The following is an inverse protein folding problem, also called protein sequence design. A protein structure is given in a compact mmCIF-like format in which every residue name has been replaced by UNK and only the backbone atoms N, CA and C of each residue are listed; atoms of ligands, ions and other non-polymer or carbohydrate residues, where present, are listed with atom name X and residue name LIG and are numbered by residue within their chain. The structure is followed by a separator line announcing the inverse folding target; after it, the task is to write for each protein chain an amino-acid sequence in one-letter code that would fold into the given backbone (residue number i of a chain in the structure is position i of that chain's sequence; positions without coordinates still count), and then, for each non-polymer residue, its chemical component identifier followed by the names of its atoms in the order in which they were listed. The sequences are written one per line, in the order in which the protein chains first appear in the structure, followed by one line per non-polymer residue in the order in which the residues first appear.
data_IF_360913730717
#
_entry.id   IF_360913730717
#
_cell.length_a   1.000
_cell.length_b   1.000
_cell.length_c   1.000
_cell.angle_alpha   90.00
_cell.angle_beta   90.00
_cell.angle_gamma   90.00
#
_symmetry.space_group_name_H-M   'P 1'
#
loop_
_entity.id
_entity.type
_entity.pdbx_description
1 polymer ?
#
# COMPACT_ATOMS: atom_id res chain seq x y z
N UNK A 1 -54.23 -9.75 21.64
CA UNK A 1 -52.90 -9.65 22.02
C UNK A 1 -53.32 -7.68 21.98
N UNK A 2 -53.30 -7.13 23.00
CA UNK A 2 -53.21 -5.78 23.14
C UNK A 2 -52.06 -5.00 23.01
N UNK A 3 -51.59 -4.27 21.90
CA UNK A 3 -50.56 -3.34 21.71
C UNK A 3 -50.72 -2.53 22.58
N UNK A 4 -49.95 -2.58 23.75
CA UNK A 4 -49.62 -1.60 24.92
C UNK A 4 -48.57 -0.35 23.76
N UNK A 5 -49.90 1.31 23.78
CA UNK A 5 -49.01 2.05 23.29
C UNK A 5 -47.92 2.64 24.10
N UNK A 6 -46.91 3.10 23.85
CA UNK A 6 -45.51 3.49 24.36
C UNK A 6 -46.33 4.20 25.49
N UNK A 7 -45.45 4.47 27.18
CA UNK A 7 -46.19 5.72 27.33
C UNK A 7 -45.18 7.11 26.91
N UNK A 8 -46.13 8.17 27.33
CA UNK A 8 -45.36 9.31 26.79
C UNK A 8 -44.29 9.63 27.47
N UNK A 9 -43.69 9.25 28.56
CA UNK A 9 -41.87 8.97 28.64
C UNK A 9 -40.94 8.71 28.08
N UNK A 10 -41.48 7.25 27.62
CA UNK A 10 -41.04 6.11 26.81
C UNK A 10 -40.81 6.93 25.45
N UNK A 11 -41.83 7.63 25.02
CA UNK A 11 -41.27 8.71 23.35
C UNK A 11 -40.46 9.63 23.76
N UNK A 12 -40.33 10.09 25.04
CA UNK A 12 -39.59 11.29 25.11
C UNK A 12 -37.74 10.80 25.51
N UNK A 13 -37.46 9.32 26.04
CA UNK A 13 -36.57 8.82 26.51
C UNK A 13 -35.98 7.96 24.83
N UNK A 14 -36.83 8.02 24.22
CA UNK A 14 -36.26 7.27 22.83
C UNK A 14 -35.93 8.71 21.89
N UNK A 15 -36.45 9.35 21.69
CA UNK A 15 -35.81 10.54 21.17
C UNK A 15 -34.89 11.34 21.73
N UNK A 16 -34.36 11.19 23.07
CA UNK A 16 -33.26 11.53 23.45
C UNK A 16 -32.28 10.62 23.09
N UNK A 17 -32.64 9.17 23.38
CA UNK A 17 -31.32 8.35 22.91
C UNK A 17 -31.48 8.11 21.35
N UNK A 18 -32.64 8.73 20.53
CA UNK A 18 -32.03 8.66 19.13
C UNK A 18 -31.25 10.13 18.91
N UNK A 19 -31.67 11.17 19.10
CA UNK A 19 -30.95 12.45 19.29
C UNK A 19 -29.52 12.35 19.45
N UNK A 20 -29.24 11.87 21.15
CA UNK A 20 -27.80 11.24 21.34
C UNK A 20 -27.31 10.47 20.33
N UNK A 21 -27.74 9.14 19.86
CA UNK A 21 -27.32 8.51 18.64
C UNK A 21 -27.47 9.26 17.72
N UNK A 22 -27.94 10.22 16.52
CA UNK A 22 -27.67 11.33 15.84
C UNK A 22 -26.35 11.96 16.33
N UNK A 23 -26.05 12.52 16.94
CA UNK A 23 -25.12 13.61 17.67
C UNK A 23 -23.67 12.81 17.36
N UNK A 24 -23.88 11.65 18.41
CA UNK A 24 -22.69 10.70 18.30
C UNK A 24 -21.76 10.25 16.61
N UNK A 25 -23.25 9.88 15.61
CA UNK A 25 -23.13 9.42 14.33
C UNK A 25 -22.63 10.24 13.74
N UNK A 26 -22.95 11.98 13.84
CA UNK A 26 -22.58 12.91 13.20
C UNK A 26 -20.86 13.50 13.79
N UNK A 27 -20.73 13.59 15.17
CA UNK A 27 -19.68 13.41 15.95
C UNK A 27 -18.30 12.50 15.31
N UNK A 28 -18.59 11.46 14.61
CA UNK A 28 -18.05 10.10 14.52
C UNK A 28 -17.94 10.24 12.96
N UNK A 29 -18.82 10.66 12.03
CA UNK A 29 -18.21 11.39 11.03
C UNK A 29 -17.51 12.38 10.62
N UNK A 30 -17.86 13.32 11.60
CA UNK A 30 -16.71 14.38 11.27
C UNK A 30 -15.50 13.76 11.74
N UNK A 31 -15.21 13.70 13.03
CA UNK A 31 -13.50 12.65 13.34
C UNK A 31 -13.31 12.04 11.96
N UNK A 32 -14.21 11.08 11.58
CA UNK A 32 -13.60 10.19 10.23
C UNK A 32 -13.16 11.24 9.13
N UNK A 33 -14.16 12.71 8.60
CA UNK A 33 -13.56 13.49 7.76
C UNK A 33 -12.36 14.23 7.70
N UNK A 34 -12.00 15.02 9.01
CA UNK A 34 -10.98 15.70 9.47
C UNK A 34 -9.76 14.49 9.68
N UNK A 35 -9.18 13.26 10.11
CA UNK A 35 -8.57 12.02 10.00
C UNK A 35 -8.29 11.79 8.16
N UNK A 36 -9.31 12.08 7.25
CA UNK A 36 -9.28 12.34 5.83
C UNK A 36 -8.64 13.16 5.51
N UNK A 37 -9.19 14.52 5.93
CA UNK A 37 -8.06 15.52 5.66
C UNK A 37 -6.47 15.69 6.00
N UNK A 38 -6.66 15.24 7.19
CA UNK A 38 -4.65 15.06 7.56
C UNK A 38 -4.09 14.09 6.95
N UNK A 39 -5.14 13.05 6.66
CA UNK A 39 -3.95 12.14 5.51
C UNK A 39 -3.83 12.61 3.75
N UNK A 40 -4.49 13.22 3.87
CA UNK A 40 -4.74 14.01 2.19
C UNK A 40 -3.59 15.52 2.56
N UNK A 41 -3.31 15.82 3.68
CA UNK A 41 -2.32 16.96 3.47
C UNK A 41 -0.89 17.05 3.56
N UNK A 42 -0.32 14.79 3.45
CA UNK A 42 0.83 14.91 3.32
C UNK A 42 1.21 13.61 2.18
N UNK A 43 0.51 13.86 1.30
CA UNK A 43 0.65 13.18 0.02
C UNK A 43 2.27 12.64 -0.65
N UNK A 44 3.33 13.41 0.07
CA UNK A 44 4.60 13.01 -0.54
C UNK A 44 5.09 11.94 0.88
N UNK A 45 4.64 12.10 1.71
CA UNK A 45 4.78 10.81 3.03
C UNK A 45 4.21 9.28 2.95
N UNK A 46 2.94 9.52 1.72
CA UNK A 46 2.30 8.69 1.71
C UNK A 46 2.88 8.17 0.39
N UNK A 47 3.05 8.95 -0.53
CA UNK A 47 4.29 7.98 -1.84
C UNK A 47 5.39 7.44 -1.20
N UNK A 48 6.48 8.16 -0.61
CA UNK A 48 7.63 7.22 0.06
C UNK A 48 7.36 6.38 0.98
N UNK A 49 6.54 6.23 1.66
CA UNK A 49 5.43 4.84 2.15
C UNK A 49 5.21 4.00 1.89
N UNK A 50 4.88 4.19 0.46
CA UNK A 50 4.57 3.19 -0.32
C UNK A 50 5.07 2.84 -1.48
N UNK A 51 6.81 3.60 -1.53
CA UNK A 51 7.63 3.01 -2.29
C UNK A 51 8.56 1.74 -1.78
N UNK A 52 8.44 0.77 -2.52
CA UNK A 52 8.93 -0.42 -2.14
C UNK A 52 10.69 -0.05 -2.05
N UNK A 53 11.01 1.02 -3.12
CA UNK A 53 12.32 1.29 -3.54
C UNK A 53 13.29 -0.11 -3.84
N UNK A 54 12.26 -0.58 -4.75
CA UNK A 54 12.70 -1.93 -5.34
C UNK A 54 13.57 -1.59 -6.81
N UNK A 55 12.74 -0.11 -6.93
CA UNK A 55 13.73 0.28 -8.67
C UNK A 55 14.83 0.48 -8.64
N UNK A 56 15.61 1.24 -7.34
CA UNK A 56 16.79 2.10 -7.22
C UNK A 56 18.07 0.83 -8.07
N UNK A 57 17.59 -0.53 -8.07
CA UNK A 57 18.96 -1.03 -9.17
C UNK A 57 18.50 -2.09 -9.81
N UNK A 58 19.17 -2.02 -11.23
CA UNK A 58 19.15 -2.89 -12.00
C UNK A 58 18.92 -4.13 -12.11
N UNK A 59 19.15 -4.75 -10.89
CA UNK A 59 18.88 -6.18 -10.63
C UNK A 59 17.65 -6.66 -10.07
N UNK A 60 16.73 -5.27 -9.77
CA UNK A 60 14.97 -5.12 -9.14
C UNK A 60 14.50 -4.49 -9.98
N UNK A 61 14.57 -3.29 -11.01
CA UNK A 61 14.01 -2.69 -12.54
C UNK A 61 13.53 -3.78 -12.48
N UNK A 62 13.43 -4.63 -13.56
CA UNK A 62 12.26 -5.57 -14.38
C UNK A 62 11.79 -6.61 -13.59
N UNK A 63 11.30 -6.21 -11.84
CA UNK A 63 10.73 -6.53 -11.17
C UNK A 63 9.40 -5.76 -10.97
N UNK A 64 9.65 -4.59 -11.05
CA UNK A 64 8.41 -3.60 -11.08
C UNK A 64 7.77 -3.51 -12.74
N UNK A 65 9.04 -3.72 -13.49
CA UNK A 65 7.90 -3.67 -14.99
C UNK A 65 6.88 -4.72 -14.69
N UNK A 66 7.78 -6.20 -14.22
CA UNK A 66 6.78 -7.44 -14.89
C UNK A 66 6.11 -7.65 -13.60
N UNK A 67 5.53 -7.38 -12.18
CA UNK A 67 4.88 -7.51 -11.71
C UNK A 67 4.55 -6.14 -10.61
N UNK A 68 4.35 -4.93 -11.40
CA UNK A 68 3.96 -3.74 -10.55
C UNK A 68 2.73 -3.70 -10.08
N UNK A 69 1.74 -3.73 -10.53
CA UNK A 69 0.69 -4.33 -10.19
C UNK A 69 0.56 -4.86 -8.33
N UNK A 70 1.25 -5.77 -8.18
CA UNK A 70 1.33 -6.63 -7.49
C UNK A 70 2.48 -6.21 -6.04
N UNK A 71 3.09 -4.77 -6.35
CA UNK A 71 3.60 -3.76 -5.41
C UNK A 71 3.20 -2.66 -5.51
N UNK A 72 1.02 -2.10 -6.01
CA UNK A 72 0.88 -1.22 -6.12
C UNK A 72 0.71 -0.82 -4.30
N UNK A 73 0.88 0.78 -4.54
CA UNK A 73 0.44 1.75 -3.55
C UNK A 73 -0.78 1.67 -2.94
N UNK A 74 -1.76 1.21 -3.59
CA UNK A 74 -3.13 0.73 -2.82
C UNK A 74 -2.91 -0.09 -1.96
N UNK A 75 -2.18 -1.29 -1.88
CA UNK A 75 -1.99 -2.47 -0.94
C UNK A 75 -1.60 -1.46 0.45
N UNK A 76 -1.39 -0.27 0.94
CA UNK A 76 -1.05 -0.03 2.00
C UNK A 76 -2.00 1.06 2.55
N UNK A 77 -2.69 1.75 1.71
CA UNK A 77 -4.08 2.58 2.13
C UNK A 77 -5.20 1.82 2.33
N UNK A 78 -5.51 0.25 2.25
CA UNK A 78 -6.87 -0.49 2.45
C UNK A 78 -6.86 -0.74 4.08
N UNK A 79 -8.36 -0.78 4.76
CA UNK A 79 -8.35 -1.01 5.80
C UNK A 79 -8.76 -2.97 5.89
N UNK A 80 -7.77 -3.30 5.79
CA UNK A 80 -7.98 -4.67 6.10
C UNK A 80 -8.52 -5.13 7.38
N UNK A 81 -8.70 -6.40 7.82
CA UNK A 81 -8.67 -7.16 8.71
C UNK A 81 -7.08 -7.64 9.94
N UNK A 82 -7.27 -7.80 11.12
CA UNK A 82 -6.20 -7.82 11.83
C UNK A 82 -5.13 -9.18 11.64
N UNK A 83 -5.98 -10.29 10.97
CA UNK A 83 -5.67 -11.51 10.42
C UNK A 83 -5.07 -11.49 9.19
N UNK A 84 -5.00 -10.42 8.41
CA UNK A 84 -4.49 -10.41 6.80
C UNK A 84 -2.88 -10.38 6.70
N UNK A 85 -2.53 -10.18 7.92
CA UNK A 85 -0.87 -9.75 7.08
C UNK A 85 -0.20 -11.34 7.63
N UNK A 86 -1.55 -12.31 8.27
CA UNK A 86 -0.98 -13.54 8.51
C UNK A 86 -0.93 -14.52 7.43
N UNK A 87 -2.11 -14.02 6.41
CA UNK A 87 -3.03 -14.54 5.35
C UNK A 87 -1.84 -14.17 4.31
N UNK A 88 -1.58 -13.08 4.32
CA UNK A 88 0.00 -12.86 3.28
C UNK A 88 1.03 -13.41 2.89
N UNK A 89 1.70 -13.39 4.42
CA UNK A 89 2.47 -13.80 4.59
C UNK A 89 2.50 -15.78 4.70
N UNK A 90 1.46 -16.41 4.37
CA UNK A 90 1.56 -17.31 3.67
C UNK A 90 1.45 -17.37 2.04
N UNK A 91 0.30 -16.44 1.44
CA UNK A 91 -0.02 -16.83 0.17
C UNK A 91 0.92 -16.21 -0.40
N UNK A 92 2.04 -15.21 -0.22
CA UNK A 92 2.66 -14.48 -0.71
C UNK A 92 3.98 -15.31 -1.12
N UNK A 93 4.73 -16.45 -0.66
CA UNK A 93 6.28 -17.51 -0.69
C UNK A 93 5.03 -18.77 -2.16
N UNK A 94 3.68 -18.45 -1.88
CA UNK A 94 3.29 -19.65 -2.70
C UNK A 94 3.18 -18.91 -4.23
N UNK A 95 2.69 -17.54 -4.19
CA UNK A 95 2.79 -16.44 -5.14
C UNK A 95 4.53 -16.31 -6.11
N UNK A 96 5.43 -16.66 -5.02
CA UNK A 96 6.61 -16.61 -5.61
C UNK A 96 6.90 -17.72 -6.07
N UNK A 97 6.89 -19.22 -5.69
CA UNK A 97 7.06 -20.27 -6.33
C UNK A 97 6.27 -20.75 -7.46
N UNK A 98 5.25 -19.93 -7.95
CA UNK A 98 4.46 -20.22 -9.25
C UNK A 98 5.15 -19.23 -10.03
N UNK A 99 5.52 -17.68 -9.64
CA UNK A 99 6.20 -17.13 -10.71
C UNK A 99 7.29 -17.49 -11.23
N UNK A 100 8.25 -18.50 -9.98
CA UNK A 100 9.52 -19.14 -9.94
C UNK A 100 9.36 -19.82 -11.30
N UNK A 101 8.24 -21.11 -10.73
CA UNK A 101 7.85 -22.45 -11.90
C UNK A 101 7.54 -21.75 -13.10
N UNK A 102 6.92 -21.14 -13.45
CA UNK A 102 6.44 -20.30 -14.90
C UNK A 102 8.00 -19.78 -15.37
N UNK A 103 8.84 -19.47 -14.88
CA UNK A 103 9.81 -19.15 -15.10
C UNK A 103 11.59 -20.20 -15.68
N UNK A 104 11.21 -21.74 -15.08
CA UNK A 104 11.84 -22.44 -14.68
C UNK A 104 11.06 -23.90 -16.06
N UNK A 105 11.57 -23.44 -17.07
CA UNK A 105 11.75 -24.49 -18.05
C UNK A 105 12.46 -25.69 -17.60
N UNK A 106 12.13 -26.98 -17.95
CA UNK A 106 12.50 -28.30 -18.10
C UNK A 106 14.09 -28.24 -18.91
N UNK A 107 15.00 -29.37 -18.35
CA UNK A 107 16.35 -29.25 -18.53
C UNK A 107 16.46 -29.26 -20.59
N UNK A 108 16.00 -29.55 -20.97
CA UNK A 108 16.05 -29.71 -22.95
C UNK A 108 15.62 -28.06 -23.15
N UNK A 109 14.44 -27.32 -22.56
CA UNK A 109 14.61 -25.88 -22.87
C UNK A 109 15.24 -24.35 -22.28
N UNK A 110 15.90 -25.22 -21.16
CA UNK A 110 16.78 -24.08 -20.58
C UNK A 110 18.45 -24.27 -21.64
N UNK A 111 18.82 -25.24 -21.86
CA UNK A 111 19.96 -25.85 -22.37
C UNK A 111 19.36 -25.50 -24.10
N UNK A 112 18.85 -24.96 -24.42
CA UNK A 112 18.21 -24.81 -26.35
C UNK A 112 17.40 -23.35 -26.08
N UNK A 113 17.55 -22.08 -25.92
CA UNK A 113 17.18 -21.06 -26.11
C UNK A 113 16.35 -20.54 -27.34
N UNK A 114 16.63 -21.28 -28.56
CA UNK A 114 15.79 -21.22 -29.47
C UNK A 114 14.14 -22.20 -29.48
N UNK A 115 14.99 -23.60 -29.00
CA UNK A 115 13.26 -23.97 -28.52
C UNK A 115 12.60 -23.68 -27.21
N UNK A 116 12.97 -22.58 -26.54
CA UNK A 116 12.02 -22.26 -25.45
C UNK A 116 11.59 -21.26 -25.67
N UNK A 117 11.93 -20.40 -26.78
CA UNK A 117 11.46 -19.41 -27.45
C UNK A 117 9.78 -19.86 -28.20
N UNK A 118 10.30 -21.22 -28.96
CA UNK A 118 9.32 -21.50 -30.26
C UNK A 118 8.18 -22.55 -28.81
N UNK A 119 8.59 -22.93 -27.68
CA UNK A 119 7.31 -23.37 -26.50
C UNK A 119 6.72 -22.22 -26.44
N UNK A 120 7.17 -20.83 -26.26
CA UNK A 120 6.38 -20.12 -25.99
C UNK A 120 5.91 -19.50 -27.30
N UNK A 121 5.56 -20.43 -28.10
CA UNK A 121 4.62 -19.81 -29.16
C UNK A 121 5.43 -18.12 -30.25
N UNK A 122 6.90 -18.33 -29.42
CA UNK A 122 7.40 -17.00 -30.38
C UNK A 122 8.53 -17.82 -32.02
N UNK A 123 8.57 -17.22 -33.03
CA UNK A 123 9.12 -17.41 -34.32
C UNK A 123 9.61 -16.49 -34.54
N UNK A 124 11.24 -16.79 -35.01
CA UNK A 124 11.39 -15.77 -35.79
C UNK A 124 10.84 -14.89 -37.19
N UNK A 125 10.48 -13.61 -37.02
CA UNK A 125 9.90 -12.70 -37.96
C UNK A 125 11.21 -12.21 -38.89
N UNK A 126 10.66 -11.33 -39.77
CA UNK A 126 11.75 -10.52 -40.70
C UNK A 126 12.16 -9.27 -39.93
N UNK A 127 11.76 -9.21 -38.61
CA UNK A 127 12.08 -7.81 -37.60
C UNK A 127 12.97 -8.77 -36.77
N UNK A 128 12.36 -9.69 -36.48
CA UNK A 128 13.61 -10.42 -35.34
C UNK A 128 14.18 -11.88 -36.03
N UNK A 129 15.10 -11.96 -36.69
CA UNK A 129 14.82 -13.65 -37.42
C UNK A 129 15.76 -14.14 -36.53
N UNK A 130 16.17 -13.84 -35.40
CA UNK A 130 16.40 -15.03 -33.95
C UNK A 130 15.64 -14.66 -32.83
N UNK A 131 14.14 -15.49 -32.75
CA UNK A 131 13.18 -15.55 -31.66
C UNK A 131 13.44 -15.27 -30.60
N UNK A 132 15.02 -15.45 -30.04
CA UNK A 132 15.76 -14.98 -28.67
C UNK A 132 15.54 -13.06 -28.49
N UNK A 133 15.76 -12.70 -29.77
CA UNK A 133 15.76 -11.25 -29.80
C UNK A 133 14.32 -10.30 -29.58
N UNK A 134 13.63 -11.12 -29.79
CA UNK A 134 12.38 -10.52 -29.43
C UNK A 134 11.43 -10.07 -28.49
N UNK A 135 11.06 -9.25 -28.08
CA UNK A 135 11.00 -8.28 -27.00
C UNK A 135 9.64 -9.68 -26.08
N UNK A 136 8.96 -9.71 -26.50
CA UNK A 136 8.22 -10.74 -25.55
C UNK A 136 9.07 -11.99 -25.53
N UNK A 137 10.33 -12.28 -25.76
CA UNK A 137 10.82 -13.77 -25.47
C UNK A 137 11.55 -13.98 -23.74
N UNK A 138 11.32 -14.58 -22.95
CA UNK A 138 11.37 -14.86 -21.76
C UNK A 138 12.65 -15.95 -21.74
N UNK A 139 13.58 -14.88 -21.31
CA UNK A 139 14.60 -16.24 -21.03
C UNK A 139 14.42 -16.81 -19.64
N UNK A 140 14.99 -17.86 -19.25
CA UNK A 140 14.87 -18.63 -18.19
C UNK A 140 15.14 -17.81 -16.89
N UNK A 141 14.54 -18.14 -15.74
CA UNK A 141 15.05 -17.36 -14.38
C UNK A 141 16.23 -17.52 -13.89
N UNK A 142 17.16 -16.69 -14.12
CA UNK A 142 18.68 -17.57 -13.15
C UNK A 142 18.17 -17.72 -11.66
N UNK A 143 19.24 -17.65 -10.72
CA UNK A 143 19.57 -18.30 -9.41
C UNK A 143 19.53 -17.21 -8.70
N UNK A 144 20.32 -16.07 -9.16
CA UNK A 144 20.34 -14.32 -8.87
C UNK A 144 19.08 -13.96 -8.28
N UNK A 145 18.05 -13.66 -10.31
CA UNK A 145 16.59 -13.48 -10.35
C UNK A 145 15.72 -13.98 -9.48
N UNK A 146 15.86 -15.12 -8.95
CA UNK A 146 14.87 -15.97 -8.17
C UNK A 146 15.48 -15.75 -6.68
N UNK A 147 16.26 -14.91 -6.36
CA UNK A 147 16.65 -13.99 -4.89
C UNK A 147 15.96 -12.81 -4.99
N UNK A 148 16.37 -12.00 -5.89
CA UNK A 148 15.64 -10.95 -5.70
C UNK A 148 14.00 -10.85 -5.99
N UNK A 149 13.45 -11.54 -6.88
CA UNK A 149 11.81 -12.01 -6.81
C UNK A 149 11.34 -12.77 -5.16
N UNK A 150 12.27 -13.21 -4.71
CA UNK A 150 11.86 -13.98 -3.13
C UNK A 150 12.20 -12.32 -2.23
N UNK A 151 13.13 -11.60 -2.20
CA UNK A 151 13.11 -10.49 -1.39
C UNK A 151 11.94 -9.21 -1.83
N UNK A 152 11.75 -9.20 -3.19
CA UNK A 152 10.61 -8.48 -3.57
C UNK A 152 9.54 -8.69 -2.84
N UNK A 153 9.14 -9.84 -2.82
CA UNK A 153 7.71 -10.67 -2.35
C UNK A 153 7.45 -10.63 -0.43
N UNK A 154 9.06 -10.68 -0.18
CA UNK A 154 9.12 -10.12 0.98
C UNK A 154 8.69 -8.65 1.49
N UNK A 155 9.40 -7.87 0.75
CA UNK A 155 9.09 -6.03 1.15
C UNK A 155 7.16 -5.80 0.71
N UNK A 156 6.64 -6.69 -0.41
CA UNK A 156 5.36 -6.63 -0.67
C UNK A 156 4.33 -7.10 0.92
N UNK A 157 4.75 -8.06 1.26
CA UNK A 157 4.25 -8.61 2.43
C UNK A 157 4.42 -7.57 3.94
N UNK A 158 5.45 -6.83 3.97
CA UNK A 158 5.70 -5.91 4.96
C UNK A 158 5.08 -4.73 3.98
N UNK A 159 4.84 -4.32 3.07
CA UNK A 159 3.92 -3.39 2.75
C UNK A 159 2.24 -3.65 2.85
N UNK A 160 2.35 -4.67 2.94
CA UNK A 160 0.51 -5.43 3.07
C UNK A 160 0.06 -5.51 4.41
N UNK A 161 1.22 -5.43 5.35
CA UNK A 161 1.09 -5.39 7.27
C UNK A 161 0.80 -3.87 7.33
N UNK A 162 1.16 -2.90 6.61
CA UNK A 162 0.95 -1.66 7.34
C UNK A 162 -0.91 -1.36 6.70
N UNK A 163 -1.45 -2.25 6.55
CA UNK A 163 -2.74 -2.11 5.53
C UNK A 163 -3.46 -2.68 6.55
N UNK A 164 -3.29 -3.33 7.33
CA UNK A 164 -3.73 -4.43 8.87
C UNK A 164 -4.56 -3.05 10.06
N UNK A 165 -5.91 -3.07 9.46
CA UNK A 165 -6.44 -2.39 10.95
C UNK A 165 -6.18 -0.55 10.60
N UNK A 166 -6.17 -0.16 9.24
CA UNK A 166 -5.70 0.94 8.70
C UNK A 166 -4.33 1.45 9.46
N UNK A 167 -3.10 0.97 9.47
CA UNK A 167 -2.11 1.42 10.24
C UNK A 167 -1.06 2.32 9.65
N UNK A 168 -1.20 1.78 8.17
CA UNK A 168 -0.60 2.70 7.15
C UNK A 168 -0.65 4.11 7.32
N UNK A 169 -2.58 4.31 7.35
CA UNK A 169 -3.24 5.49 7.15
C UNK A 169 -2.91 5.99 8.33
N UNK A 170 -3.11 5.63 9.79
CA UNK A 170 -2.72 5.80 11.37
C UNK A 170 -1.30 6.80 11.39
N UNK A 171 -0.72 5.68 10.88
CA UNK A 171 0.87 6.83 10.88
C UNK A 171 1.14 8.10 10.08
N UNK A 172 0.31 7.97 8.87
CA UNK A 172 0.34 9.15 7.88
C UNK A 172 -0.16 10.06 8.72
N UNK A 173 -1.70 9.90 9.22
CA UNK A 173 -2.54 11.30 10.11
C UNK A 173 -1.51 11.60 11.11
N UNK A 174 -0.63 10.60 12.29
CA UNK A 174 0.09 10.94 13.02
C UNK A 174 1.33 12.10 12.98
N UNK A 175 1.90 11.64 11.87
CA UNK A 175 3.36 12.18 11.78
C UNK A 175 3.01 13.65 10.86
N UNK A 176 1.74 13.78 10.49
CA UNK A 176 1.13 15.06 9.45
C UNK A 176 0.67 15.79 11.06
N UNK A 177 0.05 15.77 11.93
CA UNK A 177 -0.10 16.45 13.64
C UNK A 177 0.73 16.48 14.04
N UNK A 178 1.96 15.71 14.15
CA UNK A 178 2.96 16.06 14.74
C UNK A 178 3.97 17.13 14.15
N UNK A 179 3.84 17.38 12.56
CA UNK A 179 5.02 18.02 12.02
C UNK A 179 4.06 20.08 12.12
N UNK A 180 2.81 19.90 12.27
CA UNK A 180 1.86 20.83 12.12
C UNK A 180 2.25 21.40 13.74
N UNK A 181 2.10 20.88 14.84
CA UNK A 181 2.29 21.14 16.21
C UNK A 181 3.43 21.29 16.24
N UNK A 182 4.44 20.89 15.47
CA UNK A 182 6.03 21.48 15.85
C UNK A 182 6.29 22.82 15.27
N UNK A 183 5.84 22.86 14.24
CA UNK A 183 6.21 24.18 13.15
C UNK A 183 5.28 25.27 13.74
N UNK A 184 3.83 24.91 14.33
CA UNK A 184 3.55 26.11 15.12
C UNK A 184 3.93 26.06 16.50
N UNK A 185 4.60 25.39 17.14
CA UNK A 185 5.36 25.95 18.51
C UNK A 185 6.16 26.58 18.38
N UNK A 186 7.43 26.21 16.69
CA UNK A 186 8.44 26.71 16.22
C UNK A 186 8.10 28.63 15.87
N UNK A 187 7.04 28.71 15.17
CA UNK A 187 6.53 30.15 14.96
C UNK A 187 5.85 30.71 16.11
N UNK A 188 5.50 30.30 16.73
CA UNK A 188 4.98 30.85 18.45
C UNK A 188 6.77 31.49 18.83
N UNK A 189 7.40 30.98 18.73
CA UNK A 189 8.80 31.26 19.04
C UNK A 189 9.49 32.24 18.65
N UNK A 190 9.69 32.04 18.08
CA UNK A 190 9.64 33.54 16.66
C UNK A 190 8.98 34.56 16.81
N UNK A 191 7.43 34.43 17.06
CA UNK A 191 6.92 35.93 17.01
C UNK A 191 7.36 36.13 18.47
N UNK A 192 7.06 35.50 19.68
CA UNK A 192 7.58 35.92 20.89
C UNK A 192 9.07 36.39 20.98
N UNK A 193 10.60 36.20 20.36
CA UNK A 193 11.37 36.91 20.44
C UNK A 193 10.94 38.45 19.14
N UNK A 194 10.53 38.46 18.47
CA UNK A 194 9.79 39.56 17.68
C UNK A 194 9.04 40.13 18.21
N UNK A 195 8.12 40.11 19.36
CA UNK A 195 7.74 40.59 20.13
C UNK A 195 8.51 41.40 21.35
N UNK A 196 9.42 40.73 21.51
CA UNK A 196 10.65 40.67 22.63
C UNK A 196 11.57 42.20 21.69
N UNK A 197 11.84 42.03 21.07
CA UNK A 197 12.81 42.68 20.26
C UNK A 197 12.09 44.28 19.73
N UNK A 198 10.70 44.18 19.35
CA UNK A 198 10.24 45.43 19.30
C UNK A 198 10.13 46.11 20.62
N UNK A 199 10.07 45.92 21.66
CA UNK A 199 10.25 46.99 23.39
C UNK A 199 11.41 47.14 23.39
N UNK A 200 12.67 47.06 23.06
CA UNK A 200 13.56 47.27 23.25
C UNK A 200 14.42 48.10 22.30
N UNK A 201 13.45 49.06 20.79
CA UNK A 201 13.90 50.00 20.36
C UNK A 201 13.04 50.98 20.23
#
# INVERSE_FOLDING_TARGET
MSQQEPSYDQRIADQRANSASAATAQAAARVQQDQLQEILQNPEFLDKLGDPNVDESDVHDWVTDEYGPAFSKALIKGNMDADYPRRQELLNPNAVDRAIAERTPGRCLRQHPKLNALAQGITGTAEYPDPTDNPDYRAPITPAKKRVLRDAYDIRTLLQSLSAEGKGTDVVGTATTENRTVGRREDSSKSYRERVAGVFN
#
